data_IF_338154499157
#
_entry.id   IF_338154499157
#
_cell.length_a   1.000
_cell.length_b   1.000
_cell.length_c   1.000
_cell.angle_alpha   90.00
_cell.angle_beta   90.00
_cell.angle_gamma   90.00
#
_symmetry.space_group_name_H-M   'P 1'
#
loop_
_entity.id
_entity.type
_entity.pdbx_description
1 polymer ?
#
# COMPACT_ATOMS: atom_id res chain seq x y z
N UNK A 1 -1.16 -15.84 10.26
CA UNK A 1 -2.24 -14.62 10.22
C UNK A 1 -1.40 -13.58 10.41
N UNK A 2 -0.92 -12.72 9.53
CA UNK A 2 -0.09 -11.29 9.25
C UNK A 2 -1.73 -10.54 9.71
N UNK A 3 -1.65 -10.07 11.07
CA UNK A 3 -3.15 -9.37 11.03
C UNK A 3 -2.22 -7.75 11.62
N UNK A 4 -2.55 -7.45 10.25
CA UNK A 4 -1.97 -5.73 9.96
C UNK A 4 -3.03 -5.17 10.69
N UNK A 5 -3.85 -5.01 11.93
CA UNK A 5 -5.05 -4.59 12.12
C UNK A 5 -4.44 -3.52 12.93
N UNK A 6 -4.74 -2.37 13.25
CA UNK A 6 -5.10 -1.45 14.52
C UNK A 6 -5.68 -2.03 15.39
N UNK A 7 -6.82 -3.14 15.38
CA UNK A 7 -7.32 -3.77 16.22
C UNK A 7 -6.80 -4.25 17.10
N UNK A 8 -6.72 -4.10 18.58
CA UNK A 8 -6.77 -4.98 19.66
C UNK A 8 -5.36 -5.45 20.36
N UNK A 9 -4.22 -5.32 19.01
CA UNK A 9 -3.67 -6.09 20.17
C UNK A 9 -1.24 -5.75 20.18
N UNK A 10 -1.44 -5.04 21.22
CA UNK A 10 0.11 -5.02 21.46
C UNK A 10 1.15 -5.58 20.85
N UNK A 11 0.35 -6.49 19.93
CA UNK A 11 1.67 -7.57 18.91
C UNK A 11 1.70 -6.21 17.13
N UNK A 12 0.43 -5.76 17.15
CA UNK A 12 0.63 -5.24 15.82
C UNK A 12 1.22 -4.10 15.96
N UNK A 13 1.97 -3.14 16.79
CA UNK A 13 2.84 -2.10 16.87
C UNK A 13 4.25 -2.71 17.12
N UNK A 14 4.48 -3.59 17.58
CA UNK A 14 5.90 -4.38 17.42
C UNK A 14 6.32 -4.72 15.77
N UNK A 15 5.10 -4.94 15.00
CA UNK A 15 5.66 -5.57 13.72
C UNK A 15 5.75 -4.69 12.67
N UNK A 16 6.79 -5.09 11.81
CA UNK A 16 6.73 -3.75 10.02
C UNK A 16 7.33 -5.06 9.15
N UNK A 17 6.27 -4.89 8.08
CA UNK A 17 6.84 -5.64 7.30
C UNK A 17 7.44 -4.55 6.37
N UNK A 18 8.59 -5.25 5.59
CA UNK A 18 9.22 -4.13 4.72
C UNK A 18 9.35 -4.25 3.33
N UNK A 19 8.80 -3.20 2.20
CA UNK A 19 8.51 -3.73 0.80
C UNK A 19 10.09 -4.33 0.16
N UNK A 20 10.20 -4.89 -1.12
CA UNK A 20 10.90 -5.17 -1.72
C UNK A 20 11.81 -3.71 -2.32
N UNK A 21 11.04 -3.25 -2.61
CA UNK A 21 11.59 -2.20 -3.23
C UNK A 21 13.15 -1.37 -2.66
N UNK A 22 14.24 -2.01 -2.07
CA UNK A 22 14.94 -1.61 -1.57
C UNK A 22 16.15 -1.41 -2.43
N UNK A 23 17.50 -1.21 -1.83
CA UNK A 23 18.84 -1.34 -3.30
C UNK A 23 19.55 -2.43 -2.21
N UNK A 24 19.91 -3.66 -2.32
CA UNK A 24 19.37 -4.42 -3.87
C UNK A 24 17.83 -4.72 -3.32
N UNK A 25 17.21 -4.90 -4.18
CA UNK A 25 16.20 -5.49 -4.17
C UNK A 25 15.99 -6.56 -3.56
N UNK A 26 14.50 -7.41 -2.65
CA UNK A 26 14.60 -7.70 -2.07
C UNK A 26 13.52 -9.10 -3.05
N UNK A 27 14.65 -9.84 -3.70
CA UNK A 27 14.32 -10.97 -5.00
C UNK A 27 15.48 -11.94 -4.77
N UNK A 28 16.11 -12.59 -3.30
CA UNK A 28 16.72 -13.74 -3.45
C UNK A 28 16.78 -13.86 -1.88
N UNK A 29 17.40 -15.11 -1.05
CA UNK A 29 17.50 -15.31 -0.18
C UNK A 29 18.41 -14.76 0.73
N UNK A 30 19.76 -14.34 -0.21
CA UNK A 30 20.74 -13.52 0.54
C UNK A 30 20.05 -12.56 1.25
N UNK A 31 19.54 -11.69 0.48
CA UNK A 31 18.98 -9.91 0.65
C UNK A 31 18.14 -10.60 1.48
N UNK A 32 17.01 -11.38 1.90
CA UNK A 32 16.33 -11.48 3.00
C UNK A 32 17.11 -12.16 4.19
N UNK A 33 18.24 -13.20 4.43
CA UNK A 33 18.84 -13.20 5.32
C UNK A 33 19.82 -11.67 5.99
N UNK A 34 20.25 -10.88 4.98
CA UNK A 34 20.54 -10.04 4.94
C UNK A 34 19.69 -8.96 6.03
N UNK A 35 18.37 -8.88 5.94
CA UNK A 35 17.44 -8.20 6.61
C UNK A 35 16.95 -8.54 7.67
N UNK A 36 16.93 -10.18 7.57
CA UNK A 36 16.78 -10.72 8.94
C UNK A 36 17.77 -10.68 9.59
N UNK A 37 19.09 -10.74 9.82
CA UNK A 37 20.21 -10.73 10.75
C UNK A 37 20.07 -9.20 11.38
N UNK A 38 19.95 -8.63 10.46
CA UNK A 38 19.75 -6.74 10.95
C UNK A 38 18.75 -6.62 11.90
N UNK A 39 17.34 -7.51 11.07
CA UNK A 39 16.26 -7.17 12.49
C UNK A 39 16.26 -7.53 13.68
N UNK A 40 17.70 -8.67 14.37
CA UNK A 40 17.68 -9.10 15.04
C UNK A 40 18.36 -8.08 16.22
N UNK A 41 18.77 -6.97 15.95
CA UNK A 41 19.01 -5.80 16.59
C UNK A 41 18.12 -5.16 17.08
N UNK A 42 16.31 -4.92 15.84
CA UNK A 42 15.53 -3.95 16.28
C UNK A 42 14.78 -4.72 17.41
N UNK A 43 14.15 -3.56 17.88
CA UNK A 43 12.69 -3.76 18.76
C UNK A 43 11.79 -4.71 18.23
N UNK A 44 11.36 -4.37 16.79
CA UNK A 44 10.28 -4.26 16.48
C UNK A 44 10.67 -5.76 15.42
N UNK A 45 9.73 -6.91 15.68
CA UNK A 45 9.48 -7.55 14.66
C UNK A 45 9.41 -7.53 13.21
N UNK A 46 10.66 -7.82 12.09
CA UNK A 46 10.29 -7.13 10.95
C UNK A 46 10.42 -8.53 9.67
N UNK A 47 9.32 -8.31 8.84
CA UNK A 47 9.02 -9.53 7.98
C UNK A 47 9.43 -8.75 6.42
N UNK A 48 10.21 -9.21 6.30
CA UNK A 48 10.65 -9.06 4.94
C UNK A 48 9.43 -9.66 3.80
N UNK A 49 9.04 -8.59 2.90
CA UNK A 49 8.14 -9.28 1.57
C UNK A 49 9.09 -9.22 0.29
N UNK A 50 9.30 -9.96 -0.13
CA UNK A 50 9.96 -10.20 -1.32
C UNK A 50 9.30 -9.78 -2.53
N UNK A 51 9.99 -9.52 -3.60
CA UNK A 51 9.45 -9.21 -4.70
C UNK A 51 9.16 -10.48 -6.01
N UNK A 52 8.20 -9.78 -6.45
CA UNK A 52 6.93 -11.01 -7.44
C UNK A 52 8.35 -10.96 -8.18
N UNK A 53 8.55 -9.59 -9.27
CA UNK A 53 9.87 -10.38 -10.43
C UNK A 53 11.21 -9.65 -9.85
N UNK A 54 12.10 -10.18 -10.61
CA UNK A 54 13.60 -10.29 -10.42
C UNK A 54 13.69 -8.58 -10.47
N UNK A 55 14.67 -7.69 -9.68
CA UNK A 55 15.12 -6.39 -9.73
C UNK A 55 13.48 -5.69 -9.88
N UNK A 56 12.63 -5.84 -9.65
CA UNK A 56 11.16 -5.22 -9.85
C UNK A 56 10.64 -4.60 -11.50
N UNK A 57 11.47 -5.90 -12.46
CA UNK A 57 11.61 -5.69 -13.87
C UNK A 57 10.28 -6.36 -14.75
N UNK A 58 9.49 -6.82 -14.01
CA UNK A 58 7.89 -6.79 -14.32
C UNK A 58 7.63 -8.18 -15.13
N UNK A 59 9.05 -8.98 -15.33
CA UNK A 59 9.00 -9.77 -16.65
C UNK A 59 9.60 -11.13 -16.33
N UNK A 60 10.50 -11.37 -15.28
CA UNK A 60 10.61 -12.85 -14.59
C UNK A 60 10.39 -12.78 -13.49
N UNK A 61 9.79 -13.59 -12.86
CA UNK A 61 9.65 -14.43 -11.50
C UNK A 61 10.19 -14.42 -10.44
N UNK A 62 10.38 -13.89 -9.36
CA UNK A 62 10.93 -15.10 -8.40
C UNK A 62 11.14 -16.43 -8.45
N UNK A 63 11.87 -17.03 -7.43
CA UNK A 63 11.87 -18.43 -6.94
C UNK A 63 11.01 -18.24 -5.36
N UNK A 64 9.42 -18.15 -5.25
CA UNK A 64 8.92 -17.86 -4.28
C UNK A 64 8.86 -19.23 -3.06
N UNK A 65 9.27 -20.11 -3.63
CA UNK A 65 9.83 -21.28 -2.67
C UNK A 65 10.70 -20.93 -2.05
N UNK A 66 11.69 -20.43 -2.46
CA UNK A 66 12.99 -19.85 -1.99
C UNK A 66 12.98 -18.74 -0.95
N UNK A 67 12.26 -17.60 -1.71
CA UNK A 67 11.92 -16.41 -0.55
C UNK A 67 11.31 -17.08 0.77
N UNK A 68 10.24 -17.97 0.55
CA UNK A 68 9.31 -18.22 1.79
C UNK A 68 10.18 -19.02 2.77
N UNK A 69 11.34 -20.08 2.15
CA UNK A 69 11.81 -20.54 3.01
C UNK A 69 12.86 -19.93 3.71
N UNK A 70 13.63 -18.93 3.16
CA UNK A 70 14.21 -17.38 3.63
C UNK A 70 13.63 -17.03 4.22
N UNK A 71 12.37 -16.57 4.88
CA UNK A 71 11.44 -15.68 5.99
C UNK A 71 10.72 -14.72 4.96
N UNK A 72 10.51 -14.61 3.85
CA UNK A 72 9.37 -13.87 3.40
C UNK A 72 7.59 -14.11 3.69
N UNK A 73 7.63 -13.08 4.20
CA UNK A 73 5.69 -13.64 4.12
C UNK A 73 4.97 -13.20 3.21
N UNK A 74 5.04 -12.68 2.09
CA UNK A 74 4.30 -11.70 0.99
C UNK A 74 5.42 -11.64 -0.12
N UNK A 75 4.75 -11.43 -1.21
CA UNK A 75 5.53 -11.00 -2.68
C UNK A 75 4.90 -10.15 -3.00
N UNK A 76 5.70 -9.00 -3.11
CA UNK A 76 5.17 -7.54 -3.95
C UNK A 76 6.27 -6.96 -5.18
N UNK A 77 5.62 -6.13 -6.41
CA UNK A 77 6.52 -5.47 -6.82
C UNK A 77 6.00 -3.70 -6.70
N UNK A 78 5.98 -3.39 -5.41
CA UNK A 78 5.61 -2.19 -4.77
C UNK A 78 6.37 -1.19 -5.52
N UNK A 79 5.74 -0.48 -5.92
CA UNK A 79 6.33 1.06 -7.23
C UNK A 79 6.25 0.66 -7.91
N UNK A 80 6.45 -0.76 -8.38
CA UNK A 80 6.74 -1.17 -9.80
C UNK A 80 5.82 -1.84 -10.33
N UNK A 81 4.23 -1.77 -10.39
CA UNK A 81 4.01 -2.84 -10.83
C UNK A 81 3.94 -4.01 -11.62
N UNK A 82 3.38 -4.97 -11.52
CA UNK A 82 2.97 -6.50 -12.48
C UNK A 82 2.26 -5.96 -13.90
N UNK A 83 3.01 -5.12 -15.03
CA UNK A 83 2.13 -5.10 -16.05
C UNK A 83 1.49 -6.00 -16.94
N UNK A 84 1.79 -7.32 -16.85
CA UNK A 84 1.57 -8.04 -17.49
C UNK A 84 0.30 -9.06 -16.77
N UNK A 85 -0.81 -9.13 -17.27
CA UNK A 85 -2.18 -9.74 -16.34
C UNK A 85 -1.47 -11.22 -16.30
N UNK A 86 -1.10 -11.91 -17.17
CA UNK A 86 -0.74 -13.29 -17.13
C UNK A 86 0.15 -13.43 -16.16
N UNK A 87 1.43 -12.57 -16.02
CA UNK A 87 2.88 -12.58 -15.13
C UNK A 87 1.99 -12.25 -13.67
N UNK A 88 1.45 -11.66 -13.29
CA UNK A 88 0.66 -11.47 -12.22
C UNK A 88 -0.33 -13.01 -11.55
N UNK A 89 -1.15 -13.22 -12.83
CA UNK A 89 -2.25 -14.68 -12.56
C UNK A 89 -1.38 -15.86 -12.07
N UNK A 90 -0.19 -16.01 -12.76
CA UNK A 90 1.19 -16.84 -12.50
C UNK A 90 1.41 -17.00 -11.37
N UNK A 91 1.92 -15.61 -10.65
CA UNK A 91 2.38 -15.08 -9.45
C UNK A 91 1.21 -15.17 -8.43
N UNK A 92 0.12 -14.33 -8.31
CA UNK A 92 -0.95 -14.91 -7.41
C UNK A 92 -0.95 -16.46 -6.91
N UNK A 93 -0.88 -17.26 -8.08
CA UNK A 93 -1.49 -18.74 -7.73
C UNK A 93 -0.02 -19.51 -6.97
N UNK A 94 1.15 -18.92 -7.58
CA UNK A 94 2.71 -19.62 -6.83
C UNK A 94 2.46 -19.18 -5.69
N UNK A 95 2.40 -17.79 -5.34
CA UNK A 95 2.67 -17.01 -4.09
C UNK A 95 1.96 -17.94 -3.27
N UNK A 96 0.41 -18.28 -3.46
CA UNK A 96 -0.91 -18.66 -2.67
C UNK A 96 -0.07 -20.69 -2.18
N UNK A 97 0.45 -21.04 -2.67
CA UNK A 97 0.81 -22.67 -3.16
C UNK A 97 2.20 -22.77 -2.04
N UNK A 98 2.79 -21.30 -2.17
CA UNK A 98 4.14 -21.20 -1.33
C UNK A 98 3.78 -20.83 -0.24
N UNK A 99 2.52 -20.88 0.52
CA UNK A 99 1.84 -20.48 1.51
C UNK A 99 1.91 -18.86 1.64
N UNK A 100 2.41 -17.76 0.68
CA UNK A 100 2.30 -16.30 1.10
C UNK A 100 1.01 -15.57 0.13
N UNK A 101 1.30 -14.27 0.23
CA UNK A 101 0.14 -13.65 -0.02
C UNK A 101 0.94 -12.78 -1.15
N UNK A 102 0.26 -12.30 -2.71
CA UNK A 102 0.64 -10.83 -3.10
C UNK A 102 -0.12 -9.89 -2.47
N UNK A 103 1.08 -8.88 -2.48
CA UNK A 103 -0.08 -7.28 -1.93
C UNK A 103 0.26 -6.43 -3.48
N UNK A 104 -0.80 -6.17 -3.61
CA UNK A 104 -0.32 -5.43 -5.07
C UNK A 104 -0.50 -3.79 -4.93
N UNK A 105 0.96 -3.25 -5.01
CA UNK A 105 0.50 -1.89 -5.40
C UNK A 105 -0.46 -1.38 -6.89
N UNK A 106 -1.77 -0.88 -6.22
CA UNK A 106 -2.06 -1.20 -7.91
C UNK A 106 -1.92 0.26 -8.56
N UNK A 107 -1.04 0.16 -9.57
CA UNK A 107 -0.83 2.01 -10.13
C UNK A 107 -0.56 1.02 -11.68
N UNK A 108 -1.35 2.00 -12.91
CA UNK A 108 -1.42 1.66 -14.22
C UNK A 108 0.28 2.87 -14.56
N UNK A 109 1.07 2.41 -14.84
CA UNK A 109 2.31 3.60 -14.78
C UNK A 109 2.24 4.54 -16.55
N UNK A 110 1.36 3.80 -17.38
CA UNK A 110 0.98 4.73 -18.79
C UNK A 110 0.15 5.75 -18.27
N UNK A 111 -0.63 4.98 -17.73
CA UNK A 111 -2.26 6.13 -16.86
C UNK A 111 -1.34 7.57 -16.35
N UNK A 112 -0.54 6.89 -15.40
CA UNK A 112 0.76 8.08 -14.43
C UNK A 112 0.91 8.88 -15.16
N UNK A 113 1.94 8.50 -16.75
CA UNK A 113 2.39 9.23 -17.36
C UNK A 113 3.35 10.19 -17.16
N UNK A 114 3.84 10.05 -15.99
CA UNK A 114 4.85 11.42 -15.53
C UNK A 114 4.07 12.47 -14.48
N UNK A 115 3.08 12.17 -14.46
CA UNK A 115 2.01 12.41 -13.04
C UNK A 115 3.10 12.86 -11.46
N UNK A 116 2.52 13.91 -11.20
CA UNK A 116 3.51 13.89 -10.06
C UNK A 116 2.09 14.42 -8.48
N UNK A 117 1.00 14.56 -8.99
CA UNK A 117 -0.27 14.57 -8.10
C UNK A 117 -1.40 14.18 -8.12
N UNK A 118 -2.53 14.27 -7.65
CA UNK A 118 -4.15 13.66 -8.14
C UNK A 118 -4.22 14.58 -9.45
N UNK A 119 -4.74 13.65 -10.29
CA UNK A 119 -5.36 15.00 -11.61
C UNK A 119 -7.00 15.68 -11.52
N UNK A 120 -6.88 16.77 -11.27
CA UNK A 120 -8.07 17.53 -10.84
C UNK A 120 -7.79 19.23 -11.00
N UNK A 121 -8.45 20.06 -10.00
CA UNK A 121 -8.85 21.41 -10.67
C UNK A 121 -7.38 21.53 -9.51
N UNK A 122 -6.81 21.56 -8.31
CA UNK A 122 -5.58 21.38 -7.92
C UNK A 122 -4.31 21.58 -8.97
N UNK A 123 -4.17 20.16 -10.02
CA UNK A 123 -3.42 20.00 -10.75
C UNK A 123 -3.14 21.01 -12.02
N UNK A 124 -4.37 21.39 -12.20
CA UNK A 124 -4.79 22.16 -13.86
C UNK A 124 -4.53 23.58 -12.91
N UNK A 125 -4.89 24.57 -12.05
CA UNK A 125 -4.39 25.35 -11.42
C UNK A 125 -2.54 26.02 -11.69
N UNK A 126 -1.93 24.72 -10.13
CA UNK A 126 -0.54 24.44 -10.21
C UNK A 126 0.06 24.33 -11.82
N UNK A 127 -0.35 24.02 -13.05
CA UNK A 127 -0.22 24.09 -14.28
C UNK A 127 1.06 22.71 -14.38
N UNK A 128 0.66 21.36 -13.56
CA UNK A 128 1.36 20.18 -13.52
C UNK A 128 0.95 19.27 -14.14
N UNK A 129 1.89 17.94 -14.00
CA UNK A 129 0.58 16.87 -14.93
C UNK A 129 0.33 16.29 -13.44
N UNK A 130 -1.06 15.86 -13.54
CA UNK A 130 -1.83 15.23 -12.70
C UNK A 130 -1.96 13.45 -13.31
N UNK A 131 -1.70 12.65 -12.33
CA UNK A 131 -2.03 10.70 -11.89
C UNK A 131 -3.38 10.67 -12.04
N UNK A 132 -4.09 10.36 -13.45
CA UNK A 132 -5.53 10.10 -13.28
C UNK A 132 -5.68 8.85 -12.52
N UNK A 133 -7.00 8.62 -11.32
CA UNK A 133 -7.52 7.74 -10.62
C UNK A 133 -7.29 6.22 -11.06
N UNK A 134 -7.96 6.50 -12.58
CA UNK A 134 -8.15 5.54 -13.41
C UNK A 134 -6.30 4.19 -13.24
N UNK A 135 -5.59 5.22 -12.71
CA UNK A 135 -4.40 4.39 -12.91
C UNK A 135 -4.69 3.39 -11.50
N UNK A 136 -4.86 3.71 -10.35
CA UNK A 136 -5.52 2.58 -9.53
C UNK A 136 -6.81 2.03 -9.59
N UNK A 137 -7.48 2.17 -10.09
CA UNK A 137 -8.71 1.84 -10.10
C UNK A 137 -8.81 0.76 -11.15
N UNK A 138 -7.97 0.81 -12.30
CA UNK A 138 -8.35 -0.40 -12.92
C UNK A 138 -7.09 -1.14 -12.84
N UNK A 139 -6.46 -1.00 -12.58
CA UNK A 139 -5.24 -2.20 -11.88
C UNK A 139 -6.17 -3.09 -10.29
N UNK A 140 -7.02 -2.15 -9.47
CA UNK A 140 -7.38 -2.81 -8.49
C UNK A 140 -8.47 -3.86 -9.14
N UNK A 141 -8.98 -3.62 -9.84
CA UNK A 141 -9.86 -4.33 -10.54
C UNK A 141 -9.73 -5.39 -11.41
N UNK A 142 -8.30 -5.47 -11.99
CA UNK A 142 -8.00 -6.35 -12.66
C UNK A 142 -7.62 -7.58 -11.59
N UNK A 143 -6.75 -7.08 -10.40
CA UNK A 143 -6.41 -7.82 -9.29
C UNK A 143 -7.14 -8.47 -8.62
N UNK A 144 -8.84 -7.76 -8.65
CA UNK A 144 -9.82 -8.54 -8.17
C UNK A 144 -10.38 -10.08 -8.74
N UNK A 145 -10.42 -9.68 -10.30
CA UNK A 145 -10.62 -10.52 -10.99
C UNK A 145 -9.89 -11.07 -11.37
N UNK A 146 -8.70 -11.24 -11.19
CA UNK A 146 -7.74 -12.54 -11.42
C UNK A 146 -7.96 -13.42 -9.87
N UNK A 147 -8.48 -12.46 -9.18
CA UNK A 147 -7.77 -13.59 -7.82
C UNK A 147 -9.41 -14.31 -7.45
N UNK A 148 -10.57 -13.35 -7.74
CA UNK A 148 -11.64 -14.17 -7.95
C UNK A 148 -11.73 -15.45 -9.19
N UNK A 149 -11.25 -15.60 -10.22
CA UNK A 149 -11.33 -16.57 -11.29
C UNK A 149 -10.44 -17.86 -10.81
N UNK A 150 -9.32 -17.30 -10.17
CA UNK A 150 -8.34 -18.08 -9.94
C UNK A 150 -8.77 -18.93 -8.23
N UNK A 151 -9.56 -18.22 -7.67
CA UNK A 151 -9.94 -18.55 -6.26
C UNK A 151 -8.46 -18.27 -5.45
N UNK A 152 -7.82 -17.76 -5.28
CA UNK A 152 -6.73 -17.20 -4.46
C UNK A 152 -6.60 -15.93 -3.88
N UNK A 153 -6.37 -15.49 -2.47
CA UNK A 153 -6.07 -14.61 -2.01
C UNK A 153 -5.20 -13.20 -2.47
N UNK A 154 -5.91 -11.54 -2.63
CA UNK A 154 -5.32 -10.66 -3.08
C UNK A 154 -5.27 -9.59 -1.75
N UNK A 155 -4.37 -9.22 -1.64
CA UNK A 155 -4.40 -7.69 -0.72
C UNK A 155 -3.80 -6.90 -1.86
N UNK A 156 -4.65 -5.49 -1.12
CA UNK A 156 -4.37 -4.40 -2.26
C UNK A 156 -3.91 -3.53 -1.27
N UNK A 157 -2.60 -3.26 -1.64
CA UNK A 157 -2.10 -1.98 -0.98
C UNK A 157 -2.37 -0.42 -1.10
N UNK A 158 -2.57 -0.01 0.25
CA UNK A 158 -2.97 1.66 0.19
C UNK A 158 -3.39 1.67 -0.16
N UNK A 159 -4.64 1.68 -0.73
CA UNK A 159 -6.07 2.20 -1.36
C UNK A 159 -6.29 3.76 -1.15
N UNK A 160 -6.68 4.78 -2.05
CA UNK A 160 -6.87 5.95 -2.22
C UNK A 160 -7.93 6.09 -2.65
N UNK A 161 -8.54 5.52 -3.35
CA UNK A 161 -10.18 6.17 -3.92
C UNK A 161 -11.15 5.44 -4.06
N UNK A 162 -12.09 6.41 -3.79
CA UNK A 162 -13.55 6.21 -3.74
C UNK A 162 -14.03 4.90 -4.57
N UNK A 163 -13.61 4.57 -6.23
CA UNK A 163 -14.11 3.79 -6.80
C UNK A 163 -13.28 2.48 -6.64
N UNK A 164 -11.77 2.11 -6.30
CA UNK A 164 -11.41 1.03 -5.71
C UNK A 164 -11.97 0.40 -4.20
N UNK A 165 -12.32 0.98 -3.10
CA UNK A 165 -12.97 0.84 -2.71
C UNK A 165 -14.54 0.23 -2.62
N UNK A 166 -15.37 0.89 -3.38
CA UNK A 166 -16.49 0.06 -3.96
C UNK A 166 -16.18 -1.10 -5.09
N UNK A 167 -15.29 -1.25 -5.73
CA UNK A 167 -14.71 -2.64 -5.79
C UNK A 167 -14.04 -3.66 -5.10
N UNK A 168 -13.52 -3.59 -4.25
CA UNK A 168 -12.99 -4.17 -3.09
C UNK A 168 -14.89 -4.66 -2.34
N UNK A 169 -15.42 -3.98 -1.92
CA UNK A 169 -16.80 -4.17 -1.45
C UNK A 169 -17.31 -4.97 -1.68
N UNK A 170 -17.65 -4.51 -3.20
CA UNK A 170 -18.61 -5.17 -4.15
C UNK A 170 -17.92 -6.76 -4.34
N UNK A 171 -16.29 -7.39 -4.53
CA UNK A 171 -16.14 -8.14 -4.28
C UNK A 171 -16.06 -9.00 -3.37
N UNK A 172 -15.88 -8.41 -2.03
CA UNK A 172 -16.03 -8.78 -1.01
C UNK A 172 -17.86 -9.68 -0.37
N UNK A 173 -18.72 -9.19 -1.04
CA UNK A 173 -19.89 -9.43 -1.18
C UNK A 173 -20.01 -10.49 -2.21
N UNK A 174 -19.13 -10.71 -3.46
CA UNK A 174 -19.36 -12.01 -3.68
C UNK A 174 -18.48 -12.89 -3.58
N UNK A 175 -17.76 -12.93 -2.16
CA UNK A 175 -16.84 -13.85 -1.85
C UNK A 175 -15.26 -14.16 -2.11
N UNK A 176 -14.71 -12.79 -2.88
CA UNK A 176 -13.85 -12.73 -3.50
C UNK A 176 -12.59 -12.88 -2.32
N UNK A 177 -11.64 -13.87 -2.20
CA UNK A 177 -10.56 -13.57 -1.25
C UNK A 177 -9.84 -12.22 -0.89
N UNK A 178 -10.25 -11.24 -0.73
CA UNK A 178 -9.54 -9.71 -0.79
C UNK A 178 -9.73 -9.31 0.32
N UNK A 179 -8.46 -8.66 0.74
CA UNK A 179 -8.40 -8.06 1.56
C UNK A 179 -7.60 -6.20 1.59
N UNK A 180 -7.71 -5.04 2.08
CA UNK A 180 -7.10 -4.14 1.71
C UNK A 180 -6.40 -3.48 2.88
N UNK A 181 -5.92 -3.01 2.96
CA UNK A 181 -5.21 -1.65 3.40
C UNK A 181 -5.03 0.21 3.07
N UNK A 182 -5.03 0.93 3.78
CA UNK A 182 -5.13 2.04 4.04
C UNK A 182 -4.27 2.92 4.85
N UNK A 183 -3.55 4.52 4.53
CA UNK A 183 -2.53 5.00 5.41
C UNK A 183 -3.53 6.28 5.73
N UNK A 184 -2.63 6.74 6.97
CA UNK A 184 -3.74 7.73 7.74
C UNK A 184 -3.72 9.19 6.48
N UNK A 185 -2.53 9.45 5.61
CA UNK A 185 -2.74 10.33 4.80
C UNK A 185 -4.17 10.34 3.66
N UNK A 186 -4.80 9.21 3.73
CA UNK A 186 -5.82 8.91 2.56
C UNK A 186 -6.58 8.99 3.07
N UNK A 187 -6.78 9.46 4.39
CA UNK A 187 -8.44 9.49 5.60
C UNK A 187 -8.23 11.26 6.32
N UNK A 188 -7.21 11.57 6.32
CA UNK A 188 -7.14 12.74 6.81
C UNK A 188 -7.03 14.28 6.03
N UNK A 189 -5.95 13.75 4.48
CA UNK A 189 -5.23 14.72 3.64
C UNK A 189 -6.00 14.62 2.30
N UNK A 190 -5.91 15.59 1.42
CA UNK A 190 -6.76 16.26 0.16
C UNK A 190 -5.48 16.87 -0.65
N UNK A 191 -5.96 17.00 -1.55
CA UNK A 191 -4.62 17.05 -2.79
C UNK A 191 -4.97 18.37 -2.52
N UNK A 192 -6.31 19.55 -1.85
CA UNK A 192 -5.80 21.08 -1.77
C UNK A 192 -4.59 21.09 -1.08
N UNK A 193 -3.99 20.69 -0.42
CA UNK A 193 -2.62 21.04 0.49
C UNK A 193 -1.32 21.11 -0.58
N UNK A 194 -1.59 20.51 -1.58
CA UNK A 194 -0.91 20.37 -2.74
C UNK A 194 -0.49 22.32 -3.68
N UNK A 195 -1.69 22.88 -3.10
CA UNK A 195 -1.92 24.54 -3.40
C UNK A 195 -0.58 25.38 -2.64
N UNK A 196 -0.44 24.55 -1.63
CA UNK A 196 1.03 25.14 -0.83
C UNK A 196 2.12 24.97 -1.85
N UNK A 197 2.73 23.85 -2.83
CA UNK A 197 3.62 23.53 -3.51
C UNK A 197 4.73 23.00 -2.76
N UNK A 198 4.10 22.08 -1.34
CA UNK A 198 5.10 21.56 -0.42
C UNK A 198 5.23 20.48 -0.87
N UNK A 199 6.21 19.84 -1.80
CA UNK A 199 6.70 18.55 -1.81
C UNK A 199 6.02 17.43 -0.54
N UNK A 200 6.38 17.54 0.91
CA UNK A 200 6.01 16.78 1.53
C UNK A 200 4.98 16.22 1.66
N UNK A 201 3.99 16.85 0.77
CA UNK A 201 2.60 16.51 0.57
C UNK A 201 2.46 15.22 -0.93
N UNK A 202 3.70 15.16 -1.40
CA UNK A 202 3.88 14.27 -2.23
C UNK A 202 3.74 13.12 -2.16
N UNK A 203 2.84 12.11 -2.38
CA UNK A 203 3.32 10.27 -1.87
C UNK A 203 2.35 9.81 -3.38
N UNK A 204 2.46 8.49 -3.48
CA UNK A 204 1.69 7.38 -4.37
C UNK A 204 1.27 6.50 -3.68
N UNK A 205 0.40 6.45 -3.90
CA UNK A 205 -0.68 7.14 -4.49
C UNK A 205 -0.98 8.40 -4.12
N UNK A 206 -1.26 9.39 -4.76
CA UNK A 206 -1.41 10.48 -4.46
C UNK A 206 -2.77 11.28 -3.73
N UNK A 207 -2.39 12.54 -2.96
CA UNK A 207 -3.77 12.65 -1.72
C UNK A 207 -4.73 13.18 -3.20
N UNK A 208 -5.94 12.43 -2.78
CA UNK A 208 -7.25 12.57 -3.41
C UNK A 208 -8.13 13.37 -3.36
N UNK A 209 -9.33 13.64 -3.71
CA UNK A 209 -10.06 14.23 -3.56
C UNK A 209 -11.10 14.45 -1.91
N UNK A 210 -11.35 15.41 -1.32
CA UNK A 210 -12.44 15.15 0.09
C UNK A 210 -13.68 13.96 -0.28
N UNK A 211 -14.25 13.46 -1.43
CA UNK A 211 -15.09 12.58 -2.05
C UNK A 211 -14.26 11.38 -1.67
N UNK A 212 -12.90 11.28 -2.20
CA UNK A 212 -12.30 10.11 -1.94
C UNK A 212 -12.19 10.08 -0.66
N UNK A 213 -11.28 11.00 0.01
CA UNK A 213 -11.21 10.93 1.71
C UNK A 213 -12.17 10.29 2.63
N UNK A 214 -13.66 10.56 1.88
CA UNK A 214 -14.68 10.61 2.78
C UNK A 214 -14.88 8.52 2.84
N UNK A 215 -14.92 8.17 1.13
CA UNK A 215 -14.99 7.00 0.89
C UNK A 215 -13.78 6.01 1.39
N UNK A 216 -12.52 6.11 1.67
CA UNK A 216 -11.70 5.68 2.33
C UNK A 216 -11.89 5.72 4.16
N UNK A 217 -12.68 6.95 4.61
CA UNK A 217 -12.61 6.99 5.97
C UNK A 217 -13.94 5.93 6.14
N UNK A 218 -14.82 6.28 5.06
CA UNK A 218 -16.34 5.14 5.27
C UNK A 218 -15.69 3.23 5.33
N UNK A 219 -15.07 3.37 4.41
CA UNK A 219 -14.00 1.91 5.19
C UNK A 219 -13.37 1.68 5.77
N UNK A 220 -12.85 2.11 6.67
CA UNK A 220 -12.05 2.26 7.55
C UNK A 220 -12.82 1.58 9.26
N UNK A 221 -14.89 2.73 8.99
CA UNK A 221 -15.46 2.42 9.66
C UNK A 221 -15.80 1.07 9.87
N UNK A 222 -16.33 1.11 8.13
CA UNK A 222 -16.84 -0.10 8.41
C UNK A 222 -16.93 -1.34 7.73
N UNK A 223 -15.35 -1.67 8.16
CA UNK A 223 -14.67 -2.50 8.41
C UNK A 223 -14.27 -3.58 6.85
N UNK A 224 -14.68 -2.66 5.96
CA UNK A 224 -14.00 -2.87 4.75
C UNK A 224 -12.06 -2.96 4.45
N UNK A 225 -11.87 -1.73 4.89
CA UNK A 225 -10.15 -1.93 5.15
C UNK A 225 -10.09 -2.79 5.97
N UNK A 226 -9.13 -3.79 6.06
CA UNK A 226 -9.07 -4.73 6.97
C UNK A 226 -8.02 -3.87 8.25
N UNK A 227 -7.07 -2.94 7.49
CA UNK A 227 -5.79 -2.19 8.30
C UNK A 227 -5.83 -1.40 7.77
N UNK A 228 -4.85 -0.58 8.86
CA UNK A 228 -4.16 0.59 8.71
C UNK A 228 -2.76 0.73 8.34
N UNK A 229 -2.17 0.96 7.68
CA UNK A 229 -0.38 1.06 7.59
C UNK A 229 0.41 2.38 7.44
N UNK A 230 1.44 2.30 7.69
CA UNK A 230 2.38 4.03 7.92
C UNK A 230 2.73 4.04 6.40
N UNK A 231 3.03 3.26 5.26
CA UNK A 231 3.43 3.73 4.29
C UNK A 231 4.92 4.86 4.08
N UNK A 232 5.59 4.40 4.96
CA UNK A 232 6.54 5.21 5.69
C UNK A 232 7.77 5.00 4.23
N UNK A 233 8.26 6.53 3.33
CA UNK A 233 8.87 6.05 2.88
C UNK A 233 9.49 7.63 2.85
N UNK A 234 10.44 7.70 3.86
CA UNK A 234 10.75 8.86 4.04
C UNK A 234 11.97 9.55 3.00
N UNK A 235 12.24 10.90 2.68
CA UNK A 235 13.42 11.39 2.01
C UNK A 235 13.80 12.58 2.67
N UNK A 236 15.10 13.15 2.28
CA UNK A 236 16.01 14.25 2.59
C UNK A 236 15.22 15.06 2.53
N UNK A 237 15.53 16.19 3.39
CA UNK A 237 14.64 17.40 2.97
C UNK A 237 15.37 17.95 1.69
N UNK A 238 16.57 17.82 1.40
CA UNK A 238 17.00 18.22 -0.03
C UNK A 238 16.46 17.83 -1.14
N UNK A 239 15.72 16.71 -1.01
CA UNK A 239 15.24 16.25 -2.27
C UNK A 239 13.86 16.31 -2.29
N UNK A 240 13.33 16.79 -1.35
CA UNK A 240 11.56 17.21 -1.35
C UNK A 240 11.81 18.95 -1.95
N UNK A 241 13.12 19.31 -1.65
CA UNK A 241 13.11 21.22 -1.69
C UNK A 241 12.82 21.12 -3.39
N UNK A 242 12.71 20.69 -4.63
CA UNK A 242 12.10 21.06 -5.66
C UNK A 242 10.98 20.42 -5.59
N UNK A 243 9.65 21.23 -5.79
CA UNK A 243 8.13 20.44 -5.87
C UNK A 243 7.87 19.48 -6.87
N UNK A 244 8.36 20.16 -7.86
CA UNK A 244 8.06 19.05 -9.04
C UNK A 244 9.51 17.79 -9.49
N UNK A 245 10.47 18.05 -9.15
CA UNK A 245 11.04 16.86 -9.12
C UNK A 245 11.50 15.72 -7.41
N UNK A 246 10.51 16.24 -6.53
CA UNK A 246 10.81 15.42 -5.57
C UNK A 246 10.04 14.23 -5.34
N UNK A 247 11.07 12.73 -5.24
CA UNK A 247 10.42 11.71 -4.72
C UNK A 247 8.56 12.11 -4.37
N UNK A 248 8.50 11.14 -3.98
CA UNK A 248 6.60 10.30 -3.49
C UNK A 248 7.11 9.93 -2.46
N UNK A 249 6.58 10.45 -0.84
CA UNK A 249 6.82 9.60 -0.50
C UNK A 249 6.67 10.19 1.57
N UNK A 250 6.07 10.07 2.14
CA UNK A 250 6.34 10.41 3.88
C UNK A 250 6.52 10.10 4.53
N UNK A 251 6.84 10.66 5.97
CA UNK A 251 7.17 10.06 7.09
C UNK A 251 6.10 9.69 7.45
N UNK A 252 5.82 8.23 7.97
CA UNK A 252 4.62 7.82 8.59
C UNK A 252 5.07 6.74 10.13
N UNK A 253 5.83 6.56 9.96
CA UNK A 253 6.04 5.39 11.13
C UNK A 253 6.24 6.16 12.52
N UNK A 254 6.51 7.55 12.69
CA UNK A 254 6.06 8.25 14.38
C UNK A 254 5.05 8.87 14.32
N UNK A 255 4.05 9.57 13.29
CA UNK A 255 2.89 10.28 13.08
C UNK A 255 1.68 9.45 13.08
N UNK A 256 1.66 7.54 12.47
CA UNK A 256 0.70 7.01 12.01
C UNK A 256 -0.26 7.02 13.21
N UNK A 257 -0.01 6.35 14.11
CA UNK A 257 -0.91 6.05 15.35
C UNK A 257 -1.37 7.78 15.58
N UNK A 258 -0.56 8.50 15.85
CA UNK A 258 -1.56 9.79 16.39
C UNK A 258 -2.52 10.14 15.54
N UNK A 259 -2.01 10.46 14.03
CA UNK A 259 -2.88 10.88 12.89
C UNK A 259 -3.99 9.73 13.21
N UNK A 260 -3.93 8.92 13.63
CA UNK A 260 -5.01 8.01 13.55
C UNK A 260 -6.02 8.00 14.29
N UNK A 261 -5.79 8.45 15.56
CA UNK A 261 -6.48 8.55 16.52
C UNK A 261 -7.36 9.85 16.13
N UNK A 262 -6.18 10.99 15.98
CA UNK A 262 -6.85 12.39 16.10
C UNK A 262 -8.34 12.29 14.73
N UNK A 263 -7.79 11.50 13.16
CA UNK A 263 -8.97 11.55 12.84
C UNK A 263 -10.04 10.40 13.11
N UNK A 264 -10.11 9.46 13.62
CA UNK A 264 -10.69 8.71 13.81
C UNK A 264 -11.35 8.58 15.20
N UNK A 265 -10.49 8.54 16.31
CA UNK A 265 -11.17 8.49 17.80
C UNK A 265 -11.43 9.96 18.36
N UNK A 266 -10.96 11.05 18.11
CA UNK A 266 -11.32 12.06 18.80
C UNK A 266 -12.35 12.75 17.81
N UNK A 267 -12.64 12.48 16.74
CA UNK A 267 -13.61 12.30 16.11
C UNK A 267 -15.26 11.90 15.95
N UNK A 268 -14.83 10.79 17.12
CA UNK A 268 -15.98 10.07 17.39
C UNK A 268 -16.52 9.17 16.32
N UNK A 269 -15.59 8.85 15.32
CA UNK A 269 -15.54 8.15 14.20
C UNK A 269 -15.85 6.35 14.85
N UNK A 270 -14.78 6.37 15.15
CA UNK A 270 -14.57 4.74 15.94
C UNK A 270 -14.63 5.39 17.22
N UNK A 271 -15.22 4.17 18.29
CA UNK A 271 -14.95 3.78 19.33
C UNK A 271 -14.46 2.50 19.83
N UNK A 272 -12.80 2.95 20.05
CA UNK A 272 -12.28 1.61 20.20
C UNK A 272 -12.61 0.52 22.00
N UNK A 273 -13.96 0.63 22.20
CA UNK A 273 -14.37 -0.02 22.90
C UNK A 273 -14.00 -1.78 23.29
N UNK A 274 -13.58 -2.16 22.61
CA UNK A 274 -13.64 -3.70 22.51
C UNK A 274 -11.83 -3.65 22.92
N UNK A 275 -11.04 -2.89 22.29
CA UNK A 275 -9.83 -2.59 22.86
C UNK A 275 -9.09 -2.42 23.72
N UNK A 276 -9.90 -1.81 24.68
CA UNK A 276 -10.08 -0.74 26.15
C UNK A 276 -10.88 -1.43 27.21
N UNK A 277 -11.27 -2.81 26.83
CA UNK A 277 -12.24 -3.99 27.33
C UNK A 277 -11.67 -5.29 27.94
N UNK A 278 -10.81 -5.76 27.26
CA UNK A 278 -9.59 -6.76 27.90
C UNK A 278 -8.11 -6.15 27.80
#
# INVERSE_FOLDING_TARGET
EISLGLVGSEMCIRDRACMPNTNPTIDNAETVHYILEKAKEAKTRVYPVGSITKGLGGSEMCDFEELHKAGCVAVSDDGRPVKNARIMAEAMVKAHYAGMKVISHCEDLDIVNGGIMNYGEVSKELGVKGIHRLSEDIITEREITLAADLEVPIHIAHVSTAQSMQNIRTAARFGTMVTCETAPHYFMLTDELLRSRDADYRMNPPLRTAADVQAITEGVIDGTIDCIITDHAPHAPEEKADFEKAPNGVVGLETSLAATLTALYHTCLLYTSDAAAE
#
